data_IF_911020650564
#
_entry.id   IF_911020650564
#
_cell.length_a   1.000
_cell.length_b   1.000
_cell.length_c   1.000
_cell.angle_alpha   90.00
_cell.angle_beta   90.00
_cell.angle_gamma   90.00
#
_symmetry.space_group_name_H-M   'P 1'
#
loop_
_entity.id
_entity.type
_entity.pdbx_description
1 polymer ?
#
# COMPACT_ATOMS: atom_id res chain seq x y z
N UNK A 1 -14.64 -3.60 -13.60
CA UNK A 1 -15.03 -4.65 -12.27
C UNK A 1 -14.61 -6.00 -12.73
N UNK A 2 -15.06 -6.93 -14.29
CA UNK A 2 -14.63 -8.15 -14.40
C UNK A 2 -13.84 -8.36 -15.63
N UNK A 3 -13.22 -7.30 -16.05
CA UNK A 3 -12.04 -7.81 -17.09
C UNK A 3 -10.48 -7.66 -17.58
N UNK A 4 -10.07 -7.08 -16.23
CA UNK A 4 -8.71 -6.90 -15.74
C UNK A 4 -7.86 -8.50 -15.00
N UNK A 5 -8.90 -8.88 -14.40
CA UNK A 5 -8.41 -9.90 -13.49
C UNK A 5 -8.03 -11.34 -13.85
N UNK A 6 -9.00 -11.48 -15.47
CA UNK A 6 -9.25 -13.20 -15.76
C UNK A 6 -7.56 -13.29 -16.68
N UNK A 7 -6.95 -12.45 -16.89
CA UNK A 7 -5.78 -12.77 -17.70
C UNK A 7 -4.98 -13.75 -17.48
N UNK A 8 -4.98 -13.89 -16.20
CA UNK A 8 -3.95 -14.47 -15.30
C UNK A 8 -4.40 -15.90 -14.46
N UNK A 9 -5.61 -16.27 -14.36
CA UNK A 9 -6.42 -17.16 -13.36
C UNK A 9 -6.12 -16.98 -11.55
N UNK A 10 -6.15 -15.78 -11.62
CA UNK A 10 -5.78 -14.75 -10.07
C UNK A 10 -6.67 -14.32 -9.71
N UNK A 11 -8.18 -14.80 -9.15
CA UNK A 11 -8.97 -14.29 -8.31
C UNK A 11 -8.32 -13.30 -7.50
N UNK A 12 -9.37 -12.40 -6.92
CA UNK A 12 -8.78 -11.33 -5.18
C UNK A 12 -8.84 -12.64 -4.34
N UNK A 13 -8.93 -13.42 -4.30
CA UNK A 13 -8.65 -14.25 -3.10
C UNK A 13 -7.10 -14.57 -3.17
N UNK A 14 -6.76 -14.58 -4.44
CA UNK A 14 -4.71 -14.89 -4.49
C UNK A 14 -4.28 -13.65 -4.10
N UNK A 15 -4.55 -13.02 -4.53
CA UNK A 15 -4.29 -11.43 -4.41
C UNK A 15 -4.22 -10.66 -3.05
N UNK A 16 -4.96 -11.18 -2.21
CA UNK A 16 -5.62 -11.14 -0.51
C UNK A 16 -4.42 -12.39 0.13
N UNK A 17 -4.54 -13.19 -0.12
CA UNK A 17 -3.46 -14.82 0.26
C UNK A 17 -2.02 -13.73 0.32
N UNK A 18 -2.17 -13.53 -0.73
CA UNK A 18 -0.52 -12.88 -1.31
C UNK A 18 0.40 -11.85 -0.22
N UNK A 19 -0.48 -10.64 -0.16
CA UNK A 19 -0.63 -9.40 0.15
C UNK A 19 -0.59 -10.30 2.02
N UNK A 20 -1.40 -11.40 2.33
CA UNK A 20 -1.29 -11.93 4.23
C UNK A 20 -0.03 -12.18 4.43
N UNK A 21 0.23 -13.12 3.52
CA UNK A 21 1.90 -13.71 3.92
C UNK A 21 2.99 -13.14 3.98
N UNK A 22 3.21 -11.80 2.83
CA UNK A 22 3.90 -11.24 3.08
C UNK A 22 4.06 -9.97 4.11
N UNK A 23 2.65 -9.41 4.49
CA UNK A 23 2.33 -8.89 5.86
C UNK A 23 3.13 -9.47 7.06
N UNK A 24 2.86 -11.07 7.01
CA UNK A 24 2.87 -12.02 8.08
C UNK A 24 4.40 -11.75 8.56
N UNK A 25 5.57 -12.26 7.18
CA UNK A 25 6.61 -12.27 6.81
C UNK A 25 7.11 -10.94 7.06
N UNK A 26 7.22 -9.77 6.98
CA UNK A 26 7.65 -8.53 7.63
C UNK A 26 7.49 -8.27 8.61
N UNK A 27 6.24 -8.59 9.53
CA UNK A 27 5.89 -8.54 10.90
C UNK A 27 6.38 -9.43 11.41
N UNK A 28 6.88 -10.74 11.83
CA UNK A 28 7.58 -11.44 12.16
C UNK A 28 9.46 -11.95 12.09
N UNK A 29 9.61 -10.68 11.37
CA UNK A 29 11.14 -9.89 10.99
C UNK A 29 11.10 -8.62 12.03
N UNK A 30 9.82 -8.04 12.44
CA UNK A 30 9.75 -7.07 13.34
C UNK A 30 10.07 -5.51 12.64
N UNK A 31 9.28 -5.81 11.09
CA UNK A 31 8.54 -4.28 9.86
C UNK A 31 7.80 -4.09 10.82
N UNK A 32 7.61 -2.96 10.59
CA UNK A 32 5.83 -2.16 10.65
C UNK A 32 5.69 -1.47 9.33
N UNK A 33 4.41 -1.61 9.28
CA UNK A 33 3.05 -1.77 8.07
C UNK A 33 2.43 -0.33 8.35
N UNK A 34 2.60 0.63 7.22
CA UNK A 34 2.05 1.48 7.00
C UNK A 34 0.81 1.40 6.06
N UNK A 35 -0.47 1.47 6.34
CA UNK A 35 -1.54 1.20 5.11
C UNK A 35 -2.65 2.37 5.17
N UNK A 36 -3.28 2.74 4.22
CA UNK A 36 -3.84 3.84 3.35
C UNK A 36 -5.44 3.48 3.03
N UNK A 37 -5.60 2.41 3.60
CA UNK A 37 -6.96 1.63 2.85
C UNK A 37 -8.30 2.36 4.22
N UNK A 38 -9.43 1.71 3.56
CA UNK A 38 -10.26 2.25 4.35
C UNK A 38 -10.62 1.06 5.76
N UNK A 39 -11.36 1.42 6.83
CA UNK A 39 -11.84 0.78 7.61
C UNK A 39 -13.04 -0.14 7.54
N UNK A 40 -13.47 -0.30 6.40
CA UNK A 40 -14.24 -1.46 5.80
C UNK A 40 -14.55 -2.63 5.77
N UNK A 41 -15.58 -2.70 6.74
CA UNK A 41 -15.81 -4.31 6.96
C UNK A 41 -15.81 -5.26 5.69
N UNK A 42 -14.88 -6.26 6.03
CA UNK A 42 -14.54 -7.29 5.13
C UNK A 42 -13.16 -6.64 3.66
N UNK A 43 -12.77 -5.60 4.30
CA UNK A 43 -11.77 -4.96 3.51
C UNK A 43 -10.11 -6.02 3.80
N UNK A 44 -9.21 -5.59 3.02
CA UNK A 44 -7.66 -5.72 3.95
C UNK A 44 -7.51 -5.52 5.18
N UNK A 45 -7.74 -4.35 5.39
CA UNK A 45 -7.72 -4.11 6.88
C UNK A 45 -8.12 -4.84 8.20
N UNK A 46 -9.13 -5.60 8.16
CA UNK A 46 -9.55 -6.38 8.95
C UNK A 46 -8.53 -7.77 8.96
N UNK A 47 -8.46 -8.30 7.54
CA UNK A 47 -7.38 -9.41 7.64
C UNK A 47 -5.97 -9.22 8.52
N UNK A 48 -5.48 -7.35 7.92
CA UNK A 48 -4.41 -7.19 8.44
C UNK A 48 -4.25 -7.25 9.81
N UNK A 49 -4.87 -6.24 10.52
CA UNK A 49 -5.43 -6.38 11.81
C UNK A 49 -5.44 -8.10 12.85
N UNK A 50 -6.26 -8.51 12.38
CA UNK A 50 -6.65 -9.86 12.80
C UNK A 50 -4.96 -10.79 12.35
N UNK A 51 -4.06 -10.62 11.62
CA UNK A 51 -3.16 -11.07 11.28
C UNK A 51 -1.45 -10.83 12.59
N UNK A 52 -2.19 -9.26 13.07
CA UNK A 52 -1.21 -8.61 14.17
C UNK A 52 -1.81 -9.23 15.32
N UNK A 53 -3.11 -9.27 15.48
CA UNK A 53 -3.78 -9.91 16.96
C UNK A 53 -3.09 -11.06 17.21
N UNK A 54 -2.98 -11.98 16.11
CA UNK A 54 -1.97 -13.27 16.39
C UNK A 54 -0.79 -13.05 16.37
N UNK A 55 0.01 -12.20 15.72
CA UNK A 55 1.40 -12.03 15.71
C UNK A 55 2.01 -11.16 17.65
N UNK A 56 1.01 -10.07 17.84
CA UNK A 56 1.63 -9.88 19.58
C UNK A 56 1.65 -11.04 19.95
N UNK A 57 0.86 -11.87 20.06
CA UNK A 57 0.89 -13.26 21.54
C UNK A 57 2.07 -13.69 21.45
N UNK A 58 2.86 -13.80 20.20
CA UNK A 58 4.17 -14.37 19.68
C UNK A 58 5.28 -13.48 20.33
N UNK A 59 4.91 -12.15 20.42
CA UNK A 59 6.41 -11.39 20.74
C UNK A 59 6.56 -10.81 22.30
N UNK A 60 7.68 -10.17 21.91
CA UNK A 60 8.64 -9.89 23.14
C UNK A 60 7.72 -8.88 23.72
N UNK A 61 7.47 -9.00 25.06
CA UNK A 61 6.96 -8.28 26.32
C UNK A 61 6.90 -6.69 25.98
N UNK A 62 8.41 -6.17 25.48
CA UNK A 62 9.16 -4.69 26.03
C UNK A 62 8.91 -3.95 24.45
N UNK A 63 8.49 -4.49 23.61
CA UNK A 63 7.81 -3.68 22.10
C UNK A 63 6.87 -2.98 22.29
N UNK A 64 6.38 -1.65 22.78
CA UNK A 64 4.79 -1.34 23.07
C UNK A 64 4.73 -1.09 21.86
N UNK A 65 5.26 -0.66 20.51
CA UNK A 65 5.22 0.12 19.18
C UNK A 65 3.92 -0.58 18.53
N UNK A 66 3.43 0.39 17.91
CA UNK A 66 2.03 -0.47 17.08
C UNK A 66 2.67 -1.14 16.25
N UNK A 67 2.55 -2.20 15.42
CA UNK A 67 2.77 -2.90 14.68
C UNK A 67 1.91 -2.37 13.63
N UNK A 68 1.21 -1.93 12.87
CA UNK A 68 0.43 -1.39 12.67
C UNK A 68 -0.15 0.13 12.37
N UNK A 69 0.37 0.80 11.52
CA UNK A 69 -0.19 2.30 11.54
C UNK A 69 -1.22 2.31 10.18
N UNK A 70 -2.35 2.67 10.52
CA UNK A 70 -3.47 2.95 9.79
C UNK A 70 -4.04 4.78 9.54
N UNK A 71 -3.31 4.89 8.26
CA UNK A 71 -3.27 6.33 7.90
C UNK A 71 -5.04 6.44 7.20
N UNK A 72 -5.70 7.33 7.66
CA UNK A 72 -7.26 7.61 7.37
C UNK A 72 -6.65 9.16 6.54
N UNK A 73 -7.79 9.00 5.34
CA UNK A 73 -7.57 9.83 4.71
C UNK A 73 -8.59 11.38 4.89
N UNK A 74 -8.74 12.28 5.12
CA UNK A 74 -9.25 13.17 5.23
C UNK A 74 -11.19 12.72 4.65
N UNK A 75 -11.57 12.92 3.45
CA UNK A 75 -12.88 12.57 2.74
C UNK A 75 -13.19 10.96 3.21
N UNK A 76 -12.45 10.25 4.14
CA UNK A 76 -13.04 9.36 4.54
C UNK A 76 -13.79 9.51 6.03
N UNK A 77 -12.58 10.08 7.14
CA UNK A 77 -13.06 9.96 8.43
C UNK A 77 -13.76 11.84 8.56
N UNK A 78 -14.73 12.64 8.09
CA UNK A 78 -14.67 13.74 7.78
C UNK A 78 -16.83 12.88 7.80
N UNK A 79 -17.05 11.99 7.46
CA UNK A 79 -18.25 11.52 6.72
C UNK A 79 -17.99 10.61 8.56
N UNK A 80 -17.70 10.57 9.31
CA UNK A 80 -17.81 9.71 10.42
C UNK A 80 -17.89 10.37 11.65
N UNK A 81 -18.76 10.27 12.36
CA UNK A 81 -18.76 10.74 13.95
C UNK A 81 -17.70 10.61 14.88
N UNK A 82 -17.81 11.95 15.43
CA UNK A 82 -16.33 11.67 16.26
C UNK A 82 -16.69 10.46 17.40
N UNK A 83 -17.92 9.72 18.01
CA UNK A 83 -18.18 8.43 18.39
C UNK A 83 -17.78 7.15 17.68
N UNK A 84 -17.82 7.03 16.45
CA UNK A 84 -17.77 6.20 15.76
C UNK A 84 -16.40 5.64 15.04
N UNK A 85 -15.81 7.23 14.89
CA UNK A 85 -14.25 6.61 15.12
C UNK A 85 -13.23 6.58 16.30
N UNK A 86 -14.07 7.03 17.46
CA UNK A 86 -13.74 6.90 18.60
C UNK A 86 -13.57 5.32 19.27
N UNK A 87 -14.61 4.94 18.40
CA UNK A 87 -15.04 3.22 18.78
C UNK A 87 -14.35 2.17 18.04
N UNK A 88 -13.71 2.82 16.70
CA UNK A 88 -12.97 2.29 15.74
C UNK A 88 -11.70 2.25 16.22
N UNK A 89 -11.07 3.36 17.27
CA UNK A 89 -9.88 3.58 17.78
C UNK A 89 -9.56 2.61 18.55
N UNK A 90 -10.33 2.15 19.18
CA UNK A 90 -10.19 1.40 20.80
C UNK A 90 -10.44 -0.36 20.06
N UNK A 91 -11.29 -0.27 18.97
CA UNK A 91 -11.45 -1.83 18.44
C UNK A 91 -9.92 -2.52 18.23
N UNK A 92 -8.89 -1.52 17.69
CA UNK A 92 -7.73 -1.65 17.39
C UNK A 92 -6.50 -1.60 18.49
N UNK A 93 -6.55 -0.90 19.14
CA UNK A 93 -5.43 -0.20 20.14
C UNK A 93 -4.27 -1.02 20.43
N UNK A 94 -4.74 -2.03 20.35
CA UNK A 94 -3.70 -2.88 20.89
C UNK A 94 -3.30 -3.30 20.09
N UNK A 95 -3.06 -3.47 18.83
CA UNK A 95 -2.66 -3.60 17.97
C UNK A 95 -2.30 -2.70 16.81
N UNK A 96 -3.06 -1.69 16.50
CA UNK A 96 -2.29 -0.92 15.23
C UNK A 96 -2.58 0.75 15.65
N UNK A 97 -2.11 1.68 14.95
CA UNK A 97 -2.19 3.06 15.45
C UNK A 97 -3.12 3.68 14.34
N UNK A 98 -4.32 4.47 14.19
CA UNK A 98 -5.21 4.91 13.57
C UNK A 98 -4.55 6.71 13.43
N UNK A 99 -4.22 6.79 12.60
CA UNK A 99 -3.93 8.52 12.14
C UNK A 99 -4.90 8.94 11.47
N UNK A 100 -5.74 9.62 11.64
CA UNK A 100 -6.42 11.07 10.90
C UNK A 100 -5.48 11.71 10.12
N UNK A 101 -5.69 12.21 8.63
CA UNK A 101 -5.24 13.28 8.21
C UNK A 101 -5.65 14.12 7.94
N UNK A 102 -5.69 15.56 8.13
CA UNK A 102 -6.00 17.02 7.32
C UNK A 102 -5.82 16.91 5.54
N UNK A 103 -6.66 17.70 5.03
CA UNK A 103 -6.74 17.33 3.99
C UNK A 103 -5.35 17.84 2.75
N UNK A 104 -4.08 18.61 3.67
CA UNK A 104 -2.98 18.82 3.21
C UNK A 104 -1.69 17.48 4.15
N UNK A 105 -2.66 16.63 4.53
CA UNK A 105 -1.97 15.22 5.13
C UNK A 105 -0.83 15.71 6.11
N UNK A 106 -1.60 16.47 6.95
CA UNK A 106 -0.79 16.54 8.51
C UNK A 106 -1.89 16.08 9.34
N UNK A 107 -1.12 15.54 10.34
CA UNK A 107 -2.06 14.64 11.61
C UNK A 107 -3.47 15.51 12.32
N UNK A 108 -4.17 14.98 12.32
CA UNK A 108 -5.41 15.59 12.99
C UNK A 108 -5.79 14.46 14.19
N UNK A 109 -5.62 15.39 15.17
CA UNK A 109 -5.92 15.19 16.58
C UNK A 109 -7.02 14.53 17.23
N UNK A 110 -7.66 13.93 17.62
CA UNK A 110 -9.19 13.33 17.92
C UNK A 110 -9.71 14.76 18.79
N UNK A 111 -9.23 14.83 19.73
CA UNK A 111 -9.84 16.47 20.05
C UNK A 111 -10.34 17.74 19.08
N UNK A 112 -9.43 18.06 18.15
CA UNK A 112 -9.34 18.47 16.75
C UNK A 112 -11.10 18.12 15.91
N UNK A 113 -10.41 16.76 15.79
CA UNK A 113 -11.70 15.96 15.05
C UNK A 113 -12.76 15.71 15.82
N UNK A 114 -13.21 16.11 17.12
CA UNK A 114 -14.21 15.78 17.92
C UNK A 114 -15.05 17.00 17.18
N UNK A 115 -14.16 18.59 17.17
CA UNK A 115 -14.68 19.18 17.09
C UNK A 115 -15.21 19.66 15.44
N UNK A 116 -15.28 19.21 14.88
CA UNK A 116 -15.77 19.11 13.59
C UNK A 116 -17.09 18.57 12.78
N UNK A 117 -17.62 19.29 12.56
CA UNK A 117 -19.05 18.56 11.96
C UNK A 117 -18.71 17.49 10.61
N UNK A 118 -19.43 16.43 10.49
CA UNK A 118 -19.48 15.56 9.77
C UNK A 118 -20.36 16.24 8.26
N UNK A 119 -19.48 15.90 6.91
CA UNK A 119 -20.03 16.12 6.20
C UNK A 119 -19.64 15.66 4.72
N UNK A 120 -20.46 15.43 4.06
CA UNK A 120 -20.46 14.24 2.57
C UNK A 120 -19.00 15.53 2.14
N UNK A 121 -17.72 14.94 1.69
CA UNK A 121 -16.80 15.26 1.00
C UNK A 121 -17.57 15.78 -0.79
N UNK A 122 -16.56 16.89 -0.95
CA UNK A 122 -16.80 16.93 -2.40
C UNK A 122 -15.72 16.60 -3.56
N UNK A 123 -15.62 16.48 -4.39
CA UNK A 123 -15.12 15.66 -5.40
C UNK A 123 -13.11 16.23 -5.37
N UNK A 124 -12.77 17.26 -4.99
CA UNK A 124 -12.03 18.09 -4.15
C UNK A 124 -11.27 17.22 -3.28
N UNK A 125 -12.07 17.25 -2.14
CA UNK A 125 -11.54 16.63 -1.32
C UNK A 125 -11.10 15.43 -1.08
N UNK A 126 -11.85 14.48 -2.33
CA UNK A 126 -11.24 12.77 -2.48
C UNK A 126 -9.65 12.71 -3.14
N UNK A 127 -10.04 14.22 -4.24
CA UNK A 127 -8.63 14.10 -5.03
C UNK A 127 -6.79 14.45 -3.83
N UNK A 128 -7.31 15.57 -3.22
CA UNK A 128 -6.45 15.98 -2.37
C UNK A 128 -6.23 15.48 -1.38
N UNK A 129 -7.00 14.87 -0.91
CA UNK A 129 -7.17 14.08 0.98
C UNK A 129 -6.44 12.83 0.72
N UNK A 130 -6.76 11.93 -0.49
CA UNK A 130 -6.08 10.94 -1.19
C UNK A 130 -4.53 11.05 -1.44
N UNK A 131 -4.64 12.17 -2.10
CA UNK A 131 -3.45 12.36 -2.38
C UNK A 131 -2.05 12.75 -1.22
N UNK A 132 -2.45 13.39 -0.20
CA UNK A 132 -1.69 13.48 0.67
C UNK A 132 -1.74 12.56 1.65
N UNK A 133 -2.69 12.20 1.96
CA UNK A 133 -2.26 10.26 2.56
C UNK A 133 -1.41 10.09 2.28
N UNK A 134 -1.13 9.54 0.57
CA UNK A 134 0.12 8.78 0.07
C UNK A 134 0.94 8.80 0.64
N UNK A 135 1.24 10.74 0.20
CA UNK A 135 2.61 11.10 0.51
C UNK A 135 3.23 10.92 1.77
N UNK A 136 2.11 11.33 3.05
CA UNK A 136 2.35 11.06 4.20
C UNK A 136 2.99 9.43 4.64
N UNK A 137 2.11 8.60 4.15
CA UNK A 137 2.77 7.62 3.97
C UNK A 137 3.77 6.99 3.47
N UNK A 138 4.42 7.52 2.68
CA UNK A 138 5.58 7.47 1.43
C UNK A 138 6.81 8.14 2.70
N UNK A 139 6.31 9.45 3.32
CA UNK A 139 7.44 10.34 4.34
C UNK A 139 7.22 9.16 5.22
N UNK A 140 6.67 8.34 5.85
CA UNK A 140 6.61 7.74 7.17
C UNK A 140 6.90 6.34 6.88
N UNK A 141 7.55 5.84 5.67
CA UNK A 141 7.97 4.14 5.05
C UNK A 141 9.73 5.18 4.94
N UNK A 142 9.91 3.40 4.83
CA UNK A 142 11.95 3.06 4.65
C UNK A 142 11.72 1.96 3.13
N UNK A 143 10.37 1.30 3.14
CA UNK A 143 10.69 0.93 1.75
C UNK A 143 8.99 0.71 1.38
N UNK A 144 8.91 0.96 0.20
CA UNK A 144 7.17 0.52 -0.50
C UNK A 144 6.96 -1.24 -1.50
N UNK A 145 6.11 -1.60 -1.32
CA UNK A 145 5.64 -2.97 -1.51
C UNK A 145 4.60 -2.46 -2.44
N UNK A 146 4.73 -2.77 -3.72
CA UNK A 146 3.53 -2.08 -4.50
C UNK A 146 2.72 -3.71 -5.16
N UNK A 147 1.33 -4.02 -5.00
CA UNK A 147 1.21 -5.76 -5.76
C UNK A 147 -0.49 -5.23 -6.02
N UNK A 148 -0.40 -5.44 -7.19
CA UNK A 148 -1.82 -5.24 -8.12
C UNK A 148 -2.49 -3.65 -8.08
N UNK A 149 -3.44 -3.42 -7.88
CA UNK A 149 -4.04 -2.33 -8.23
C UNK A 149 -4.98 -2.06 -8.72
N UNK A 150 -6.29 -1.01 -8.78
CA UNK A 150 -7.41 -1.06 -9.73
C UNK A 150 -6.57 -0.14 -10.79
N UNK A 151 -7.23 -0.19 -11.99
CA UNK A 151 -6.67 0.24 -13.44
C UNK A 151 -8.05 1.00 -13.26
N UNK A 152 -9.36 0.77 -13.18
CA UNK A 152 -10.26 1.15 -13.66
C UNK A 152 -11.14 1.89 -12.75
N UNK A 153 -12.29 2.72 -12.89
CA UNK A 153 -13.25 3.43 -11.72
C UNK A 153 -12.44 3.30 -9.80
N UNK A 154 -11.66 4.45 -10.41
CA UNK A 154 -10.39 4.39 -8.74
C UNK A 154 -10.80 5.93 -8.47
N UNK A 155 -10.67 6.41 -6.95
CA UNK A 155 -10.66 7.97 -6.57
C UNK A 155 -9.38 8.49 -7.11
N UNK A 156 -9.11 9.79 -6.95
CA UNK A 156 -8.36 10.72 -6.89
C UNK A 156 -7.77 11.40 -8.73
N UNK A 157 -6.24 11.28 -8.57
CA UNK A 157 -6.01 11.69 -9.83
C UNK A 157 -5.41 10.77 -11.04
N UNK A 158 -4.88 9.69 -10.58
CA UNK A 158 -4.49 8.48 -10.82
C UNK A 158 -4.51 6.82 -9.77
N UNK A 159 -4.82 5.78 -10.57
CA UNK A 159 -4.96 4.28 -9.36
C UNK A 159 -3.80 5.01 -8.18
N UNK A 160 -4.34 4.42 -7.36
CA UNK A 160 -3.41 4.85 -5.73
C UNK A 160 -2.45 3.91 -5.59
N UNK A 161 -2.41 2.61 -6.15
CA UNK A 161 -0.90 2.00 -6.02
C UNK A 161 0.14 2.58 -7.34
N UNK A 162 -0.51 3.24 -8.30
CA UNK A 162 0.66 3.72 -9.02
C UNK A 162 0.89 5.20 -8.54
N UNK A 163 -0.12 6.32 -7.66
CA UNK A 163 0.55 7.17 -7.29
C UNK A 163 1.76 6.96 -6.01
N UNK A 164 1.29 6.12 -5.07
CA UNK A 164 2.45 5.60 -4.01
C UNK A 164 3.36 5.35 -4.91
N UNK A 165 3.96 4.47 -5.67
CA UNK A 165 5.19 4.17 -6.65
C UNK A 165 5.18 5.56 -7.27
N UNK A 166 4.74 6.17 -7.77
CA UNK A 166 5.45 7.44 -8.28
C UNK A 166 6.10 8.18 -6.98
N UNK A 167 5.52 7.99 -5.94
CA UNK A 167 6.12 9.15 -4.85
C UNK A 167 7.39 8.47 -4.51
N UNK A 168 7.24 6.93 -4.58
CA UNK A 168 8.60 6.01 -3.67
C UNK A 168 10.18 6.19 -4.94
N UNK A 169 9.40 6.17 -6.26
CA UNK A 169 10.26 6.36 -7.15
C UNK A 169 11.17 7.92 -7.00
N UNK A 170 10.31 8.46 -7.04
CA UNK A 170 10.47 10.20 -7.46
C UNK A 170 11.48 10.10 -5.73
N UNK A 171 11.01 10.07 -4.63
CA UNK A 171 12.29 10.17 -3.44
C UNK A 171 13.41 9.04 -3.72
N UNK A 172 13.60 7.99 -4.36
CA UNK A 172 14.22 7.49 -5.01
C UNK A 172 14.19 6.32 -3.32
N UNK A 173 13.30 6.34 -2.80
CA UNK A 173 13.10 5.33 -1.94
C UNK A 173 13.20 4.12 -2.50
N UNK A 174 13.28 3.10 -1.92
CA UNK A 174 13.02 1.18 -2.05
C UNK A 174 11.62 0.62 -2.57
N UNK A 175 12.06 0.24 -3.22
CA UNK A 175 10.27 -0.04 -4.23
C UNK A 175 10.62 -1.19 -4.71
N UNK A 176 9.18 -2.08 -4.30
CA UNK A 176 9.38 -3.48 -5.03
C UNK A 176 8.21 -3.69 -5.52
N UNK A 177 7.94 -3.90 -6.79
CA UNK A 177 7.04 -4.24 -7.89
C UNK A 177 6.49 -5.61 -7.82
N UNK A 178 5.57 -6.15 -7.24
CA UNK A 178 5.23 -7.56 -7.31
C UNK A 178 4.30 -7.61 -8.71
N UNK A 179 4.65 -7.80 -10.01
CA UNK A 179 3.35 -7.33 -11.02
C UNK A 179 2.81 -8.97 -11.29
N UNK A 180 3.33 -10.01 -11.03
CA UNK A 180 2.83 -11.20 -11.23
C UNK A 180 1.36 -11.63 -10.31
N UNK A 181 0.11 -10.30 -10.06
CA UNK A 181 -0.59 -10.25 -9.48
C UNK A 181 -1.72 -9.34 -10.57
N UNK A 182 -0.90 -8.53 -11.66
CA UNK A 182 -1.42 -7.91 -12.33
C UNK A 182 -1.58 -6.64 -11.80
N UNK A 183 -2.78 -5.84 -12.57
CA UNK A 183 -2.98 -4.57 -12.47
C UNK A 183 -2.31 -3.53 -12.98
N UNK A 184 -1.84 -2.24 -11.76
CA UNK A 184 -1.48 -1.15 -12.25
C UNK A 184 0.18 -1.65 -12.00
N UNK A 185 0.37 -2.30 -10.70
CA UNK A 185 1.81 -2.65 -10.39
C UNK A 185 2.38 -3.62 -11.81
N UNK A 186 1.70 -4.26 -12.45
CA UNK A 186 2.66 -5.01 -13.74
C UNK A 186 2.42 -3.82 -14.46
N UNK A 187 1.51 -3.09 -14.98
CA UNK A 187 1.75 -2.10 -16.18
C UNK A 187 3.39 -1.04 -15.74
N UNK A 188 3.09 -0.56 -14.24
CA UNK A 188 4.57 0.04 -13.86
C UNK A 188 5.76 -1.06 -14.49
N UNK A 189 5.92 -2.15 -13.84
CA UNK A 189 6.84 -2.84 -14.29
C UNK A 189 7.14 -3.04 -15.28
N UNK A 190 6.72 -3.07 -16.38
CA UNK A 190 6.22 -2.91 -18.04
C UNK A 190 7.26 -1.84 -18.86
N UNK A 191 6.59 -0.92 -17.99
CA UNK A 191 6.97 0.54 -18.37
C UNK A 191 8.15 0.93 -17.95
N UNK A 192 8.67 0.43 -17.07
CA UNK A 192 10.17 0.10 -16.05
C UNK A 192 11.47 -0.60 -17.00
N UNK A 193 10.64 -1.40 -18.32
CA UNK A 193 10.83 -2.21 -18.49
C UNK A 193 11.53 -3.28 -18.28
N UNK A 194 11.00 -3.42 -16.81
CA UNK A 194 11.19 -5.26 -16.12
C UNK A 194 10.79 -6.62 -16.72
N UNK A 195 9.82 -6.12 -17.51
CA UNK A 195 8.95 -7.42 -17.87
C UNK A 195 8.52 -7.09 -19.51
N UNK A 196 8.20 -7.63 -20.62
CA UNK A 196 7.80 -7.67 -21.30
C UNK A 196 6.13 -7.16 -21.21
N UNK A 197 6.08 -6.10 -22.06
CA UNK A 197 4.20 -5.76 -22.53
C UNK A 197 3.44 -6.80 -22.43
N UNK A 198 2.36 -7.26 -22.40
CA UNK A 198 1.36 -8.01 -22.75
C UNK A 198 0.63 -7.48 -23.77
N UNK A 199 0.46 -7.98 -24.67
CA UNK A 199 -0.92 -7.95 -25.69
C UNK A 199 -2.04 -7.01 -25.33
N UNK A 200 -2.39 -7.39 -24.09
CA UNK A 200 -3.65 -6.92 -23.64
C UNK A 200 -3.11 -5.67 -22.56
N UNK A 201 -1.97 -5.06 -22.45
CA UNK A 201 -1.51 -4.20 -21.32
C UNK A 201 -2.10 -2.74 -22.26
N UNK A 202 -2.96 -2.45 -22.84
CA UNK A 202 -3.22 -1.33 -23.18
C UNK A 202 -4.07 -0.31 -22.17
N UNK A 203 -4.29 -0.17 -21.15
CA UNK A 203 -4.85 0.50 -20.03
C UNK A 203 -4.01 1.79 -19.88
N UNK A 204 -4.47 2.80 -20.75
CA UNK A 204 -3.89 4.21 -20.36
C UNK A 204 -4.68 4.38 -19.22
N UNK A 205 -4.40 4.12 -17.80
CA UNK A 205 -4.95 4.99 -16.90
C UNK A 205 -4.09 6.29 -16.58
N UNK A 206 -4.87 7.27 -16.23
CA UNK A 206 -4.26 8.57 -16.28
C UNK A 206 -2.91 9.15 -15.55
N UNK A 207 -1.71 9.05 -16.20
CA UNK A 207 -0.51 9.75 -16.14
C UNK A 207 0.54 8.39 -16.06
N UNK A 208 0.05 7.40 -16.37
CA UNK A 208 0.96 5.91 -16.81
C UNK A 208 2.31 6.58 -17.53
N UNK A 209 1.81 7.91 -18.42
CA UNK A 209 3.78 8.55 -18.51
C UNK A 209 4.68 8.89 -18.07
N UNK A 210 4.12 8.99 -16.30
CA UNK A 210 5.30 10.19 -15.48
C UNK A 210 6.21 8.64 -15.18
N UNK A 211 5.87 7.68 -15.06
CA UNK A 211 6.83 6.53 -15.22
C UNK A 211 7.74 6.15 -16.50
N UNK A 212 8.31 7.05 -17.27
CA UNK A 212 8.61 7.43 -18.32
C UNK A 212 10.00 7.85 -18.24
N UNK A 213 11.24 6.92 -18.24
CA UNK A 213 12.55 7.50 -17.22
C UNK A 213 12.95 7.06 -16.50
N UNK A 214 11.93 6.04 -15.76
CA UNK A 214 12.79 5.09 -14.83
C UNK A 214 13.13 4.02 -14.94
N UNK A 215 13.82 2.75 -14.54
CA UNK A 215 14.41 1.92 -14.55
C UNK A 215 14.83 0.82 -13.41
N UNK A 216 15.06 0.00 -13.84
CA UNK A 216 15.56 -1.08 -12.33
C UNK A 216 15.75 -0.26 -11.68
N UNK A 217 17.01 0.41 -12.16
CA UNK A 217 17.76 0.95 -10.99
C UNK A 217 17.27 2.02 -10.22
N UNK A 218 16.18 2.82 -10.39
CA UNK A 218 15.02 3.78 -10.19
C UNK A 218 14.74 3.04 -8.69
N UNK A 219 14.81 1.42 -8.76
CA UNK A 219 14.02 1.20 -7.38
C UNK A 219 14.56 0.91 -6.27
N UNK A 220 15.70 1.14 -5.99
CA UNK A 220 16.40 0.91 -4.86
C UNK A 220 16.53 0.17 -4.08
N UNK A 221 15.77 -1.39 -4.31
CA UNK A 221 15.59 -1.54 -3.49
C UNK A 221 16.65 -3.47 -3.42
N UNK A 222 18.10 -3.06 -3.34
CA UNK A 222 19.13 -3.40 -3.62
C UNK A 222 18.80 -5.13 -4.37
N UNK A 223 17.85 -5.15 -5.43
CA UNK A 223 18.08 -6.57 -5.70
C UNK A 223 18.62 -6.23 -7.53
N UNK A 224 19.09 -6.92 -8.43
CA UNK A 224 19.58 -7.02 -9.43
C UNK A 224 18.70 -7.14 -10.35
N UNK A 225 18.65 -6.44 -11.48
CA UNK A 225 18.04 -6.55 -12.77
C UNK A 225 17.20 -7.63 -13.04
N UNK A 226 17.88 -8.72 -13.17
CA UNK A 226 17.16 -10.18 -13.04
C UNK A 226 16.49 -10.42 -12.03
N UNK A 227 16.61 -10.54 -10.56
CA UNK A 227 15.81 -10.47 -9.47
C UNK A 227 14.56 -9.61 -9.44
N UNK A 228 14.47 -8.08 -10.11
CA UNK A 228 13.44 -6.90 -9.97
C UNK A 228 12.54 -7.90 -10.95
N UNK A 229 13.12 -8.30 -12.39
CA UNK A 229 11.98 -8.88 -13.51
C UNK A 229 11.49 -10.04 -13.06
N UNK A 230 11.97 -11.34 -12.32
CA UNK A 230 11.50 -12.12 -11.51
C UNK A 230 10.40 -11.91 -10.87
N UNK A 231 10.82 -10.80 -9.62
CA UNK A 231 9.98 -10.50 -9.16
C UNK A 231 8.59 -10.04 -9.83
N UNK A 232 8.99 -8.99 -10.66
CA UNK A 232 7.85 -8.18 -11.33
C UNK A 232 6.91 -9.60 -11.85
N UNK A 233 7.39 -10.84 -12.43
CA UNK A 233 7.05 -11.50 -13.14
C UNK A 233 6.05 -12.75 -12.44
N UNK A 234 6.60 -12.99 -11.30
CA UNK A 234 5.69 -14.18 -10.30
C UNK A 234 4.89 -13.78 -9.99
N UNK A 235 3.80 -14.98 -9.95
CA UNK A 235 2.66 -14.89 -9.02
C UNK A 235 2.94 -15.43 -7.67
N UNK A 236 3.96 -16.01 -7.76
CA UNK A 236 4.14 -17.43 -6.35
C UNK A 236 4.75 -16.26 -5.15
N UNK A 237 4.08 -16.66 -4.78
CA UNK A 237 3.85 -15.68 -3.10
C UNK A 237 5.70 -16.01 -2.64
N UNK A 238 5.89 -16.97 -2.21
CA UNK A 238 6.96 -17.74 -1.55
C UNK A 238 8.43 -16.97 -2.15
N UNK A 239 8.23 -16.70 -3.78
CA UNK A 239 9.24 -16.57 -4.49
C UNK A 239 9.30 -14.46 -3.94
N UNK A 240 8.24 -14.49 -4.33
CA UNK A 240 7.81 -12.59 -4.38
C UNK A 240 8.26 -12.49 -2.13
N UNK A 241 8.45 -13.01 -1.51
CA UNK A 241 8.96 -12.68 -0.30
C UNK A 241 10.19 -13.12 -0.42
N UNK A 242 10.80 -13.83 -0.96
CA UNK A 242 12.13 -14.70 -0.99
C UNK A 242 12.99 -12.76 -1.43
N UNK A 243 12.47 -12.49 -2.60
CA UNK A 243 13.12 -11.22 -3.10
C UNK A 243 12.82 -10.27 -2.44
N UNK A 244 11.84 -9.95 -1.90
CA UNK A 244 11.44 -8.35 -1.01
C UNK A 244 12.42 -8.96 0.48
N UNK A 245 12.50 -10.06 1.15
CA UNK A 245 13.53 -9.76 2.37
C UNK A 245 14.82 -10.27 1.89
N UNK A 246 15.12 -10.35 0.87
CA UNK A 246 16.54 -10.24 0.29
C UNK A 246 17.16 -8.75 -0.04
N UNK A 247 16.53 -8.29 -0.70
CA UNK A 247 16.35 -6.84 -0.99
C UNK A 247 16.62 -6.12 0.50
N UNK A 248 15.91 -6.38 1.44
CA UNK A 248 15.20 -5.37 2.66
C UNK A 248 16.98 -5.62 3.21
N UNK A 249 17.02 -7.19 3.43
CA UNK A 249 18.71 -7.60 4.55
C UNK A 249 19.76 -7.18 3.46
N UNK A 250 19.86 -6.90 2.16
CA UNK A 250 20.88 -6.42 1.62
C UNK A 250 20.70 -5.05 2.11
N UNK A 251 19.88 -4.21 2.17
CA UNK A 251 19.96 -2.56 2.37
C UNK A 251 20.47 -2.61 3.88
N UNK A 252 20.20 -3.17 5.34
CA UNK A 252 20.77 -2.69 6.24
C UNK A 252 21.85 -4.19 6.53
N UNK A 253 22.62 -3.82 5.43
CA UNK A 253 23.84 -4.83 5.46
C UNK A 253 24.61 -3.67 4.66
N UNK A 254 24.50 -2.25 4.02
CA UNK A 254 25.28 -1.56 3.09
C UNK A 254 25.24 -0.24 4.10
#
# INVERSE_FOLDING_TARGET
VHEALTILGLCDEHLRDAMTEIARHLLALGARLNYGGDLRKNGFSDLLFELVARHRRDADENDKRPAVTSFLAWPVHIQLTASELRTQIADIEDIAELVCLKVDGSPLSMDERGSLQCHAPIKKDWEYGLTSMRSTIMENSNASISMGGRIDTYKGMMPGIAEEALFSLRAGQPTFLVGGFGGCTRDIAETLGLIPPRFTSNAAWAHRTKFVGFNSASLNNSLTDEENSILAYTPHVDQAITLILRGMIRMTAS
#
